data_IF_761079463804
#
_entry.id   IF_761079463804
#
_cell.length_a   1.000
_cell.length_b   1.000
_cell.length_c   1.000
_cell.angle_alpha   90.00
_cell.angle_beta   90.00
_cell.angle_gamma   90.00
#
_symmetry.space_group_name_H-M   'P 1'
#
loop_
_entity.id
_entity.type
_entity.pdbx_description
1 polymer ?
#
# COMPACT_ATOMS: atom_id res chain seq x y z
N UNK A 1 2.37 -11.23 -12.19
CA UNK A 1 1.62 -10.21 -11.36
C UNK A 1 2.68 -9.41 -11.13
N UNK A 2 3.40 -9.84 -9.87
CA UNK A 2 4.25 -9.03 -9.06
C UNK A 2 5.17 -8.10 -9.90
N UNK A 3 5.87 -8.79 -10.80
CA UNK A 3 6.85 -7.84 -11.70
C UNK A 3 6.39 -6.78 -12.61
N UNK A 4 5.17 -7.36 -13.15
CA UNK A 4 4.29 -6.25 -13.44
C UNK A 4 3.67 -4.82 -12.46
N UNK A 5 3.23 -5.35 -11.42
CA UNK A 5 3.40 -4.41 -10.33
C UNK A 5 4.63 -3.23 -10.21
N UNK A 6 5.74 -3.81 -9.82
CA UNK A 6 6.36 -3.39 -9.13
C UNK A 6 7.31 -2.51 -10.37
N UNK A 7 7.29 -2.79 -11.64
CA UNK A 7 7.68 -2.21 -12.52
C UNK A 7 7.34 -1.66 -13.80
N UNK A 8 5.96 -1.20 -12.98
CA UNK A 8 4.61 -0.03 -13.62
C UNK A 8 5.13 1.40 -13.57
N UNK A 9 5.17 1.84 -14.39
CA UNK A 9 6.55 3.31 -14.55
C UNK A 9 5.01 4.73 -13.52
N UNK A 10 4.33 4.04 -13.57
CA UNK A 10 3.09 5.19 -12.78
C UNK A 10 3.24 4.26 -11.54
N UNK A 11 3.19 3.13 -10.99
CA UNK A 11 3.22 3.48 -10.07
C UNK A 11 4.57 3.33 -9.51
N UNK A 12 5.55 3.28 -10.16
CA UNK A 12 7.07 4.14 -9.41
C UNK A 12 7.09 5.46 -9.57
N UNK A 13 6.22 6.00 -10.18
CA UNK A 13 6.66 7.74 -10.32
C UNK A 13 5.98 7.56 -8.34
N UNK A 14 4.41 6.91 -8.12
CA UNK A 14 3.79 6.79 -7.15
C UNK A 14 4.69 6.33 -5.83
N UNK A 15 5.66 5.26 -6.02
CA UNK A 15 6.11 4.69 -4.89
C UNK A 15 7.64 5.05 -3.83
N UNK A 16 7.86 5.04 -3.65
CA UNK A 16 9.43 5.35 -2.68
C UNK A 16 10.03 4.35 -3.06
N UNK A 17 9.96 3.32 -3.82
CA UNK A 17 11.60 2.68 -4.23
C UNK A 17 12.36 3.33 -5.09
N UNK A 18 14.18 2.93 -4.88
CA UNK A 18 14.96 3.69 -5.55
C UNK A 18 14.80 2.99 -6.86
N UNK A 19 14.71 1.50 -7.42
CA UNK A 19 15.03 0.94 -8.76
C UNK A 19 13.76 0.02 -8.75
N UNK A 20 13.73 -0.31 -10.09
CA UNK A 20 12.74 -1.79 -10.24
C UNK A 20 13.12 -3.22 -10.08
N UNK A 21 12.91 -3.99 -9.48
CA UNK A 21 13.00 -4.93 -9.16
C UNK A 21 13.41 -5.77 -10.75
N UNK A 22 15.08 -6.82 -10.25
CA UNK A 22 14.31 -7.77 -11.26
C UNK A 22 13.73 -8.94 -10.78
N UNK A 23 13.41 -10.05 -11.66
CA UNK A 23 12.50 -11.35 -11.30
C UNK A 23 13.44 -11.92 -10.29
N UNK A 24 14.33 -12.04 -10.26
CA UNK A 24 15.45 -12.98 -9.42
C UNK A 24 15.18 -12.12 -8.43
N UNK A 25 15.42 -10.90 -7.79
CA UNK A 25 15.07 -10.38 -6.25
C UNK A 25 14.01 -10.52 -5.92
N UNK A 26 12.67 -10.51 -6.73
CA UNK A 26 11.19 -10.80 -6.21
C UNK A 26 11.00 -12.08 -6.42
N UNK A 27 11.75 -13.21 -6.59
CA UNK A 27 11.82 -14.63 -6.50
C UNK A 27 12.36 -14.95 -5.03
N UNK A 28 13.58 -14.51 -4.96
CA UNK A 28 13.99 -14.57 -3.47
C UNK A 28 13.32 -14.15 -2.24
N UNK A 29 12.25 -12.49 -2.61
CA UNK A 29 11.50 -11.69 -1.64
C UNK A 29 10.18 -13.08 -1.67
N UNK A 30 9.94 -14.13 -2.38
CA UNK A 30 8.97 -14.73 -2.40
C UNK A 30 8.94 -15.78 -1.28
N UNK A 31 10.49 -16.69 -1.93
CA UNK A 31 11.24 -17.71 -1.09
C UNK A 31 11.49 -17.26 0.07
N UNK A 32 11.45 -15.92 1.01
CA UNK A 32 12.41 -15.84 2.13
C UNK A 32 10.78 -14.83 2.88
N UNK A 33 9.86 -15.05 2.21
CA UNK A 33 8.88 -13.95 2.58
C UNK A 33 7.94 -14.78 3.99
N UNK A 34 8.10 -14.16 4.82
CA UNK A 34 7.00 -14.58 5.77
C UNK A 34 6.12 -13.63 6.54
N UNK A 35 4.68 -14.37 7.08
CA UNK A 35 3.58 -13.98 6.77
C UNK A 35 3.34 -13.64 8.33
N UNK A 36 4.25 -13.48 9.04
CA UNK A 36 4.24 -13.10 10.62
C UNK A 36 4.61 -11.89 10.65
N UNK A 37 3.28 -10.89 10.79
CA UNK A 37 3.62 -9.41 10.90
C UNK A 37 4.35 -9.52 12.32
N UNK A 38 4.08 -9.54 12.78
CA UNK A 38 4.83 -9.21 14.66
C UNK A 38 6.62 -9.58 14.90
N UNK A 39 7.00 -10.72 13.73
CA UNK A 39 8.59 -10.68 13.71
C UNK A 39 9.23 -10.52 12.42
N UNK A 40 8.11 -10.13 11.59
CA UNK A 40 9.01 -9.49 10.30
C UNK A 40 8.20 -7.76 10.27
N UNK A 41 7.13 -7.26 10.61
CA UNK A 41 6.51 -6.38 10.86
C UNK A 41 6.01 -5.41 9.06
N UNK A 42 6.17 -6.78 8.51
CA UNK A 42 5.11 -6.68 7.40
C UNK A 42 4.47 -8.07 6.82
N UNK A 43 3.18 -7.75 6.51
CA UNK A 43 2.73 -8.40 5.82
C UNK A 43 2.01 -8.03 4.90
N UNK A 44 2.19 -8.93 3.67
CA UNK A 44 1.65 -8.59 2.36
C UNK A 44 0.28 -9.37 1.75
N UNK A 45 -0.97 -9.04 0.92
CA UNK A 45 -2.09 -9.96 0.22
C UNK A 45 -2.13 -9.63 -1.30
N UNK A 46 -1.96 -10.51 -1.85
CA UNK A 46 -2.78 -10.57 -3.02
C UNK A 46 -3.97 -10.18 -3.10
N UNK A 47 -4.42 -9.03 -4.07
CA UNK A 47 -5.96 -8.87 -4.11
C UNK A 47 -6.16 -9.67 -5.38
N UNK A 48 -7.16 -10.59 -5.50
CA UNK A 48 -8.46 -11.23 -6.04
C UNK A 48 -9.99 -10.68 -7.20
N UNK A 49 -9.54 -10.60 -8.18
CA UNK A 49 -10.98 -10.22 -7.78
C UNK A 49 -11.64 -11.67 -8.74
N UNK A 50 -12.84 -11.18 -7.13
CA UNK A 50 -14.16 -12.68 -7.33
C UNK A 50 -14.65 -12.91 -8.27
N UNK A 51 -14.71 -11.95 -9.49
CA UNK A 51 -15.34 -12.37 -11.12
C UNK A 51 -14.69 -13.01 -11.58
N UNK A 52 -13.26 -12.38 -12.14
CA UNK A 52 -12.52 -13.29 -12.77
C UNK A 52 -11.27 -14.46 -11.99
N UNK A 53 -11.45 -14.53 -10.96
CA UNK A 53 -9.93 -15.52 -10.19
C UNK A 53 -8.71 -14.55 -10.75
N UNK A 54 -8.79 -13.46 -11.10
CA UNK A 54 -7.83 -12.93 -11.64
C UNK A 54 -6.83 -12.08 -10.68
N UNK A 55 -5.57 -12.45 -10.71
CA UNK A 55 -4.90 -11.34 -8.97
C UNK A 55 -4.47 -10.30 -10.19
N UNK A 56 -4.62 -9.22 -9.38
CA UNK A 56 -4.76 -7.54 -10.16
C UNK A 56 -4.35 -6.80 -9.46
N UNK A 57 -3.52 -6.94 -7.70
CA UNK A 57 -2.95 -5.87 -7.26
C UNK A 57 -2.20 -6.53 -5.91
N UNK A 58 -1.63 -5.71 -4.97
CA UNK A 58 -1.41 -6.31 -3.79
C UNK A 58 -1.79 -4.80 -2.69
N UNK A 59 -2.04 -5.41 -1.38
CA UNK A 59 -1.98 -4.43 -0.46
C UNK A 59 -1.08 -5.29 0.42
N UNK A 60 -0.53 -4.28 1.38
CA UNK A 60 0.44 -4.56 2.30
C UNK A 60 0.61 -3.52 4.00
N UNK A 61 0.93 -4.21 4.68
CA UNK A 61 0.86 -3.24 5.86
C UNK A 61 2.61 -3.63 6.07
N UNK A 62 3.33 -2.36 6.21
CA UNK A 62 4.90 -1.99 6.72
C UNK A 62 4.99 -1.20 7.75
N UNK A 63 6.47 -1.87 8.24
CA UNK A 63 6.75 -1.12 9.39
C UNK A 63 5.98 -1.09 10.88
N UNK A 64 5.66 -2.34 10.47
CA UNK A 64 4.39 -2.39 11.63
C UNK A 64 4.95 -2.63 13.31
N UNK A 65 4.67 -1.37 13.88
CA UNK A 65 5.79 -1.80 15.54
C UNK A 65 4.48 -2.61 16.30
N UNK A 66 5.31 -3.65 16.98
CA UNK A 66 4.28 -4.42 18.04
C UNK A 66 3.75 -3.91 19.26
N UNK A 67 4.68 -2.89 19.93
CA UNK A 67 4.53 -2.51 20.63
C UNK A 67 3.36 -1.43 20.77
N UNK A 68 3.59 -0.31 20.07
CA UNK A 68 2.65 0.78 19.80
C UNK A 68 1.17 0.70 18.62
N UNK A 69 1.28 -1.03 18.37
CA UNK A 69 0.29 -1.49 17.57
C UNK A 69 0.15 -0.77 15.95
N UNK A 70 1.14 -0.02 15.60
CA UNK A 70 0.45 0.82 14.01
C UNK A 70 1.49 0.12 13.04
N UNK A 71 1.37 0.75 11.80
CA UNK A 71 1.96 0.06 10.56
C UNK A 71 1.33 1.45 9.23
N UNK A 72 2.21 1.22 8.43
CA UNK A 72 1.95 1.75 7.46
C UNK A 72 1.06 0.55 5.86
N UNK A 73 0.34 1.42 5.58
CA UNK A 73 -0.40 0.88 4.27
C UNK A 73 0.24 1.15 3.32
N UNK A 74 0.50 0.01 2.21
CA UNK A 74 0.83 -0.05 0.71
C UNK A 74 -0.70 -0.65 -0.09
N UNK A 75 -0.94 -0.19 -1.33
CA UNK A 75 -1.26 -0.40 -2.10
C UNK A 75 -1.23 -0.45 -3.50
N UNK A 76 -1.20 -1.50 -4.50
CA UNK A 76 -1.04 -1.11 -5.84
C UNK A 76 -1.73 -2.14 -7.07
N UNK A 77 -2.64 -1.69 -7.64
CA UNK A 77 -3.25 -1.76 -8.26
C UNK A 77 -2.47 -1.99 -9.89
N UNK A 78 -3.09 -3.54 -10.78
CA UNK A 78 -2.64 -3.16 -12.35
C UNK A 78 -3.25 -2.57 -12.97
N UNK A 79 -2.70 -1.68 -13.96
CA UNK A 79 -3.30 -0.22 -14.80
C UNK A 79 -4.68 -0.90 -15.22
N UNK A 80 -4.51 -2.27 -15.80
CA UNK A 80 -5.73 -3.02 -16.42
C UNK A 80 -7.23 -3.11 -15.57
N UNK A 81 -6.71 -2.80 -14.54
CA UNK A 81 -7.77 -3.26 -12.93
C UNK A 81 -7.97 -2.22 -12.33
N UNK A 82 -7.39 -1.05 -12.42
CA UNK A 82 -7.61 0.76 -11.98
C UNK A 82 -8.80 1.25 -11.92
N UNK A 83 -9.57 1.94 -11.36
CA UNK A 83 -11.20 2.79 -11.22
C UNK A 83 -12.31 2.07 -11.73
N UNK A 84 -11.97 0.52 -10.89
CA UNK A 84 -13.07 -0.41 -10.79
C UNK A 84 -13.12 -0.81 -9.29
N UNK A 85 -12.69 -0.18 -8.66
CA UNK A 85 -13.39 -0.18 -6.72
C UNK A 85 -12.55 -1.06 -6.14
N UNK A 86 -12.09 -1.81 -6.90
CA UNK A 86 -10.98 -3.10 -5.83
C UNK A 86 -10.37 -2.75 -4.97
N UNK A 87 -9.61 -1.39 -5.26
CA UNK A 87 -8.49 -1.12 -4.63
C UNK A 87 -9.41 -0.52 -3.07
N UNK A 88 -10.64 0.05 -3.37
CA UNK A 88 -11.37 0.51 -2.28
C UNK A 88 -11.51 -0.96 -1.08
N UNK A 89 -12.24 -1.61 -2.15
CA UNK A 89 -12.72 -2.81 -1.35
C UNK A 89 -11.48 -3.55 -0.62
N UNK A 90 -10.44 -3.45 -1.13
CA UNK A 90 -9.11 -4.56 -0.81
C UNK A 90 -8.57 -3.53 0.86
N UNK A 91 -8.43 -2.26 0.45
CA UNK A 91 -8.23 -1.57 1.80
C UNK A 91 -9.53 -1.60 2.77
N UNK A 92 -10.65 -1.92 2.47
CA UNK A 92 -11.98 -1.78 3.81
C UNK A 92 -11.24 -3.18 4.31
N UNK A 93 -11.36 -4.34 3.79
CA UNK A 93 -10.60 -5.51 4.19
C UNK A 93 -9.88 -5.72 4.71
N UNK A 94 -8.53 -5.17 4.63
CA UNK A 94 -7.33 -4.68 5.40
C UNK A 94 -7.53 -4.07 6.40
N UNK A 95 -8.25 -2.85 6.81
CA UNK A 95 -8.71 -2.47 7.89
C UNK A 95 -9.35 -3.31 9.01
N UNK A 96 -10.05 -4.53 8.24
CA UNK A 96 -11.22 -4.89 9.07
C UNK A 96 -9.81 -5.91 9.58
N UNK A 97 -9.29 -6.67 8.66
CA UNK A 97 -8.06 -7.65 9.33
C UNK A 97 -6.85 -6.99 10.18
N UNK A 98 -6.93 -5.52 10.14
CA UNK A 98 -5.77 -5.18 10.85
C UNK A 98 -6.42 -4.83 12.18
N UNK A 99 -7.56 -4.38 12.12
CA UNK A 99 -8.32 -4.31 13.55
C UNK A 99 -8.71 -5.59 14.55
N UNK A 100 -9.32 -6.58 13.80
CA UNK A 100 -10.00 -7.48 14.38
C UNK A 100 -8.91 -8.62 14.69
N UNK A 101 -8.03 -8.48 13.66
CA UNK A 101 -7.27 -9.98 14.27
C UNK A 101 -5.73 -9.53 14.13
N UNK A 102 -4.54 -8.77 13.53
CA UNK A 102 -3.25 -7.95 14.29
C UNK A 102 -3.81 -7.18 15.53
N UNK A 103 -5.29 -6.57 15.88
CA UNK A 103 -5.20 -5.74 17.34
C UNK A 103 -4.32 -4.71 16.75
N UNK A 104 -4.91 -3.98 15.56
CA UNK A 104 -3.47 -2.15 15.39
C UNK A 104 -4.46 -2.03 15.89
N UNK A 105 -4.10 -0.59 16.30
CA UNK A 105 -4.52 0.63 17.15
C UNK A 105 -4.51 1.91 15.75
N UNK A 106 -3.61 1.52 14.82
CA UNK A 106 -3.63 2.85 13.47
C UNK A 106 -3.44 2.17 12.15
N UNK A 107 -3.48 2.80 11.38
CA UNK A 107 -2.76 2.79 10.27
C UNK A 107 -2.62 3.95 9.40
N UNK A 108 -1.58 3.79 8.93
CA UNK A 108 -1.35 5.24 8.38
C UNK A 108 -1.31 5.14 6.88
N UNK A 109 -1.04 6.18 5.80
CA UNK A 109 -0.39 6.01 4.52
C UNK A 109 0.38 7.61 3.83
N UNK A 110 1.01 7.19 3.41
CA UNK A 110 2.02 8.12 2.54
C UNK A 110 1.13 8.02 1.30
N UNK A 111 0.62 9.15 0.98
CA UNK A 111 -0.07 9.44 -0.65
C UNK A 111 0.50 10.69 -0.52
N UNK A 112 1.49 10.56 -2.73
CA UNK A 112 1.91 11.81 -3.11
C UNK A 112 0.78 13.05 -3.66
N UNK A 113 0.51 14.24 -3.07
CA UNK A 113 -0.49 14.93 -3.46
C UNK A 113 -1.03 15.23 -4.69
N UNK A 114 -0.17 14.82 -5.77
CA UNK A 114 -0.43 14.72 -6.61
C UNK A 114 -1.73 13.39 -7.58
N UNK A 115 -1.41 12.48 -6.06
CA UNK A 115 -2.55 11.28 -6.43
C UNK A 115 -3.65 11.38 -6.34
N UNK A 116 -4.63 12.13 -6.63
CA UNK A 116 -5.92 12.02 -6.23
C UNK A 116 -6.93 11.01 -6.56
N UNK A 117 -6.43 9.83 -7.29
CA UNK A 117 -6.99 8.56 -7.03
C UNK A 117 -7.21 8.11 -5.78
N UNK A 118 -5.72 7.98 -5.30
CA UNK A 118 -5.23 7.25 -4.15
C UNK A 118 -5.99 7.85 -2.81
N UNK A 119 -5.84 9.35 -2.86
CA UNK A 119 -6.47 10.71 -1.99
C UNK A 119 -8.02 9.97 -1.90
N UNK A 120 -8.40 9.81 -2.88
CA UNK A 120 -10.08 10.01 -2.14
C UNK A 120 -10.49 8.57 -2.36
N UNK A 121 -9.89 7.66 -2.42
CA UNK A 121 -9.70 5.75 -2.12
C UNK A 121 -9.42 6.00 -0.46
N UNK A 122 -8.23 6.74 0.01
CA UNK A 122 -8.04 6.50 1.45
C UNK A 122 -9.01 7.51 2.32
N UNK A 123 -9.41 8.71 1.87
CA UNK A 123 -10.46 9.83 2.34
C UNK A 123 -11.76 8.41 2.92
N UNK A 124 -12.50 8.23 1.39
CA UNK A 124 -13.48 7.23 1.37
C UNK A 124 -13.73 6.08 2.57
N UNK A 125 -12.56 5.27 2.73
CA UNK A 125 -12.13 4.20 3.29
C UNK A 125 -12.18 4.46 5.23
N UNK A 126 -11.85 5.94 5.20
CA UNK A 126 -12.21 6.31 6.60
C UNK A 126 -10.96 7.10 7.11
N UNK A 127 -9.84 7.21 6.06
CA UNK A 127 -8.38 7.96 6.79
C UNK A 127 -8.93 9.49 6.09
N UNK A 128 -8.12 9.82 7.69
CA UNK A 128 -7.96 11.48 7.54
C UNK A 128 -6.61 12.13 7.37
N UNK A 129 -6.20 13.12 6.64
CA UNK A 129 -5.53 13.79 6.54
C UNK A 129 -4.63 14.24 8.07
N UNK A 130 -3.30 13.54 8.28
CA UNK A 130 -2.32 14.36 9.54
C UNK A 130 -1.94 14.74 9.27
N UNK A 131 -0.89 15.11 8.26
CA UNK A 131 0.07 16.09 8.12
C UNK A 131 0.42 15.92 6.53
N UNK A 132 1.66 16.70 5.98
CA UNK A 132 2.05 16.92 5.09
C UNK A 132 3.77 17.17 5.06
N UNK A 133 4.78 16.00 3.86
CA UNK A 133 5.89 16.31 3.74
C UNK A 133 6.12 17.00 2.76
N UNK A 134 6.64 18.18 2.64
CA UNK A 134 6.91 18.88 2.01
C UNK A 134 8.12 18.37 0.65
N UNK A 135 8.02 18.67 -0.53
CA UNK A 135 9.36 18.48 -1.41
C UNK A 135 9.70 16.92 -1.62
N UNK A 136 8.70 16.02 -0.78
CA UNK A 136 9.28 14.84 -0.88
C UNK A 136 9.59 13.33 -1.68
N UNK A 137 9.08 13.14 -2.52
CA UNK A 137 9.02 12.66 -3.52
C UNK A 137 9.78 13.63 -4.95
N UNK A 138 10.91 12.79 -5.64
CA UNK A 138 11.29 13.19 -6.97
C UNK A 138 10.32 13.12 -7.75
N UNK A 139 9.72 13.97 -9.17
CA UNK A 139 9.57 13.70 -9.98
C UNK A 139 10.21 14.24 -11.18
N UNK A 140 10.87 13.74 -11.76
CA UNK A 140 12.06 14.11 -12.43
C UNK A 140 12.74 15.54 -12.12
N UNK A 141 12.29 16.54 -12.48
CA UNK A 141 13.35 17.38 -12.29
C UNK A 141 13.25 18.44 -11.27
N UNK A 142 11.66 17.66 -10.42
CA UNK A 142 10.61 18.97 -9.20
C UNK A 142 10.81 17.44 -8.55
N UNK A 143 10.18 18.28 -7.28
CA UNK A 143 10.08 17.48 -6.00
C UNK A 143 8.30 17.38 -5.90
N UNK A 144 7.43 16.52 -5.69
CA UNK A 144 6.04 16.49 -4.93
C UNK A 144 5.64 16.85 -3.74
N UNK A 145 5.61 16.75 -3.05
CA UNK A 145 4.95 17.04 -1.80
C UNK A 145 3.66 15.43 -1.17
N UNK A 146 4.05 14.78 -0.01
CA UNK A 146 3.12 13.76 0.61
C UNK A 146 2.42 14.40 1.17
N UNK A 147 1.32 13.68 1.03
CA UNK A 147 0.45 13.63 2.32
C UNK A 147 0.29 12.16 3.36
N UNK A 148 -0.15 12.63 4.31
CA UNK A 148 0.26 11.94 5.31
C UNK A 148 -1.62 11.60 5.73
N UNK A 149 -2.08 10.08 5.42
CA UNK A 149 -3.24 9.39 5.97
C UNK A 149 -3.53 9.04 7.34
N UNK A 150 -3.98 9.00 8.00
CA UNK A 150 -4.28 7.99 9.35
C UNK A 150 -5.89 7.41 9.41
N UNK A 151 -5.74 6.70 10.51
CA UNK A 151 -7.19 5.75 10.74
C UNK A 151 -6.92 5.50 12.22
N UNK A 152 -7.64 5.34 12.81
CA UNK A 152 -7.88 4.83 14.07
C UNK A 152 -9.09 3.98 14.32
N UNK A 153 -8.79 2.73 15.28
CA UNK A 153 -9.23 2.09 15.40
C UNK A 153 -9.51 1.82 16.52
N UNK A 154 -11.00 1.75 17.45
CA UNK A 154 -11.92 1.58 19.03
C UNK A 154 -10.90 0.41 19.71
#
# INVERSE_FOLDING_TARGET
MLYMLENDTDAAECSFGTAPPSRHMLWQYIENYSADIHAGGEIRFVIVENASGLSVGTIDISDYNTRDRHGFVGIAILPGSRRRGLGYDALKLLCSYASETIGAHSLAAQVAADNEASRRMFAKAGFHTCGSLRSWIRRGKHYADVLLYQILFP
#
